data_IF_616083315515
#
_entry.id   IF_616083315515
#
_cell.length_a   1.000
_cell.length_b   1.000
_cell.length_c   1.000
_cell.angle_alpha   90.00
_cell.angle_beta   90.00
_cell.angle_gamma   90.00
#
_symmetry.space_group_name_H-M   'P 1'
#
loop_
_entity.id
_entity.type
_entity.pdbx_description
1 polymer ?
#
# COMPACT_ATOMS: atom_id res chain seq x y z
N UNK A 1 32.17 32.52 4.48
CA UNK A 1 31.34 32.16 3.17
C UNK A 1 32.37 31.06 2.45
N UNK A 2 32.30 30.24 1.41
CA UNK A 2 32.98 28.87 1.60
C UNK A 2 33.57 28.69 0.91
N UNK A 3 34.64 27.72 1.14
CA UNK A 3 35.82 27.33 0.50
C UNK A 3 35.45 26.89 -1.00
N UNK A 4 36.27 26.98 -1.69
CA UNK A 4 36.04 26.35 -3.45
C UNK A 4 37.93 25.86 -3.46
N UNK A 5 37.78 24.53 -3.62
CA UNK A 5 38.76 23.98 -3.59
C UNK A 5 39.24 23.09 -5.45
N UNK A 6 39.64 24.25 -6.46
CA UNK A 6 39.56 24.48 -7.52
C UNK A 6 40.80 22.94 -8.11
N UNK A 7 39.92 21.82 -8.25
CA UNK A 7 40.42 20.78 -8.65
C UNK A 7 41.27 21.15 -9.86
N UNK A 8 42.67 20.62 -10.08
CA UNK A 8 43.32 20.85 -11.07
C UNK A 8 42.70 20.03 -12.31
N UNK A 9 42.73 20.06 -13.43
CA UNK A 9 42.22 19.82 -14.75
C UNK A 9 43.85 18.15 -14.84
N UNK A 10 43.59 16.95 -14.45
CA UNK A 10 44.44 16.04 -14.72
C UNK A 10 44.58 16.00 -16.35
N UNK A 11 45.42 15.81 -17.25
CA UNK A 11 45.62 15.44 -18.65
C UNK A 11 45.20 14.01 -19.14
N UNK A 12 43.85 13.91 -19.42
CA UNK A 12 44.31 12.38 -20.46
C UNK A 12 42.96 11.92 -20.35
N UNK A 13 41.97 12.62 -20.35
CA UNK A 13 40.61 11.86 -21.23
C UNK A 13 39.56 12.34 -20.89
N UNK A 14 38.96 13.27 -22.41
CA UNK A 14 37.38 13.81 -22.16
C UNK A 14 36.19 12.98 -22.06
N UNK A 15 36.18 13.22 -20.51
CA UNK A 15 34.89 12.21 -20.15
C UNK A 15 33.92 13.64 -19.64
N UNK A 16 32.51 13.91 -19.99
CA UNK A 16 31.76 14.26 -19.53
C UNK A 16 30.25 13.92 -18.83
N UNK A 17 29.71 15.00 -18.14
CA UNK A 17 28.68 14.30 -17.56
C UNK A 17 27.19 14.70 -17.89
N UNK A 18 27.79 15.87 -18.46
CA UNK A 18 26.83 16.64 -19.36
C UNK A 18 25.58 15.94 -20.48
N UNK A 19 25.08 14.78 -20.16
CA UNK A 19 24.30 14.24 -21.45
C UNK A 19 23.17 13.80 -20.59
N UNK A 20 22.39 13.42 -21.70
CA UNK A 20 20.46 13.02 -21.04
C UNK A 20 20.31 11.91 -22.35
N UNK A 21 19.60 11.01 -22.35
CA UNK A 21 18.91 10.60 -20.52
C UNK A 21 20.57 10.03 -20.02
N UNK A 22 20.46 10.32 -18.91
CA UNK A 22 21.34 9.85 -17.93
C UNK A 22 21.68 8.50 -17.44
N UNK A 23 22.78 7.34 -17.78
CA UNK A 23 23.41 6.14 -18.26
C UNK A 23 24.02 5.81 -16.58
N UNK A 24 23.71 4.67 -15.54
CA UNK A 24 24.03 4.77 -14.08
C UNK A 24 24.82 3.50 -14.46
N UNK A 25 26.30 3.37 -13.36
CA UNK A 25 27.00 2.01 -13.22
C UNK A 25 26.18 1.00 -12.42
N UNK A 26 26.67 0.04 -12.17
CA UNK A 26 25.95 -0.71 -11.31
C UNK A 26 26.36 -0.32 -9.36
N UNK A 27 26.97 0.84 -9.62
CA UNK A 27 27.26 1.40 -7.99
C UNK A 27 26.30 2.31 -7.77
N UNK A 28 25.01 2.60 -9.14
CA UNK A 28 24.33 3.84 -8.63
C UNK A 28 24.81 5.11 -8.88
N UNK A 29 26.02 5.21 -9.73
CA UNK A 29 26.76 6.58 -10.16
C UNK A 29 26.27 6.85 -11.82
N UNK A 30 26.24 7.95 -11.94
CA UNK A 30 26.24 8.45 -13.16
C UNK A 30 27.29 8.28 -14.08
N UNK A 31 27.04 7.53 -14.91
CA UNK A 31 28.48 7.16 -15.60
C UNK A 31 28.58 7.98 -16.62
N UNK A 32 30.34 8.25 -16.16
CA UNK A 32 30.57 9.35 -17.60
C UNK A 32 30.79 9.09 -18.67
N UNK A 33 30.25 9.83 -20.05
CA UNK A 33 30.66 9.96 -21.53
C UNK A 33 32.09 9.92 -21.45
N UNK A 34 33.08 9.30 -21.60
CA UNK A 34 34.11 9.18 -22.85
C UNK A 34 34.52 8.84 -23.89
N UNK A 35 34.95 9.92 -24.70
CA UNK A 35 36.01 8.83 -25.94
C UNK A 35 37.11 8.54 -25.88
N UNK A 36 36.92 6.88 -26.65
CA UNK A 36 37.88 6.21 -26.66
C UNK A 36 38.82 6.95 -27.56
N UNK A 37 40.54 6.66 -27.14
CA UNK A 37 41.49 7.51 -27.57
C UNK A 37 41.64 7.27 -28.91
N UNK A 38 41.96 5.60 -29.41
CA UNK A 38 42.04 4.85 -30.85
C UNK A 38 41.20 5.12 -31.60
N UNK A 39 39.35 5.13 -31.13
CA UNK A 39 38.71 4.66 -32.43
C UNK A 39 37.43 5.74 -32.24
N UNK A 40 37.63 7.25 -31.62
CA UNK A 40 36.80 7.99 -31.48
C UNK A 40 35.32 7.56 -31.14
N UNK A 41 35.19 6.73 -30.62
CA UNK A 41 33.67 6.09 -30.16
C UNK A 41 33.57 6.77 -29.10
N UNK A 42 32.70 7.02 -28.45
CA UNK A 42 32.43 7.53 -26.88
C UNK A 42 31.11 6.46 -26.28
N UNK A 43 31.68 6.39 -24.99
CA UNK A 43 31.46 5.03 -24.90
C UNK A 43 30.83 5.39 -22.93
N UNK A 44 29.92 5.12 -22.28
CA UNK A 44 29.88 5.34 -20.82
C UNK A 44 30.51 4.06 -19.63
N UNK A 45 31.62 4.73 -18.92
CA UNK A 45 32.01 3.73 -18.33
C UNK A 45 31.61 4.29 -16.14
N UNK A 46 32.41 3.37 -15.36
CA UNK A 46 32.29 3.68 -14.20
C UNK A 46 33.21 4.62 -13.63
N UNK A 47 32.47 5.71 -12.54
CA UNK A 47 33.60 6.82 -12.36
C UNK A 47 34.73 6.14 -11.37
N UNK A 48 34.53 5.25 -10.79
CA UNK A 48 35.29 4.48 -9.92
C UNK A 48 36.27 3.23 -10.51
N UNK A 49 36.88 3.58 -12.01
CA UNK A 49 37.37 2.98 -12.60
C UNK A 49 38.96 2.40 -12.19
N UNK A 50 39.51 3.42 -11.42
CA UNK A 50 40.63 2.88 -11.31
C UNK A 50 40.59 2.52 -9.78
N UNK A 51 39.83 2.43 -9.04
CA UNK A 51 39.84 1.29 -7.92
C UNK A 51 38.90 0.24 -8.13
N UNK A 52 37.84 0.14 -6.73
CA UNK A 52 37.35 -0.98 -6.78
C UNK A 52 35.60 -0.48 -8.12
N UNK A 53 35.91 0.19 -9.04
CA UNK A 53 34.48 0.27 -9.41
C UNK A 53 34.07 -1.32 -9.86
N UNK A 54 32.63 -0.99 -10.29
CA UNK A 54 32.06 -2.62 -10.91
C UNK A 54 32.33 -2.85 -12.20
N UNK A 55 33.30 -2.21 -12.99
CA UNK A 55 33.70 -2.45 -14.47
C UNK A 55 32.44 -2.38 -15.26
N UNK A 56 31.74 -1.35 -15.28
CA UNK A 56 30.58 -0.68 -15.95
C UNK A 56 31.78 -0.55 -17.23
N UNK A 57 31.14 -0.75 -18.51
CA UNK A 57 31.48 -0.18 -19.53
C UNK A 57 30.63 -0.58 -20.96
N UNK A 58 29.74 0.54 -21.76
CA UNK A 58 28.82 0.54 -22.67
C UNK A 58 29.45 1.25 -23.86
N UNK A 59 29.22 1.07 -24.66
CA UNK A 59 29.00 1.59 -25.76
C UNK A 59 28.10 2.71 -26.30
N UNK A 60 28.29 4.04 -26.52
CA UNK A 60 26.99 4.96 -26.53
C UNK A 60 26.01 4.82 -28.30
N UNK A 61 26.81 4.19 -29.04
CA UNK A 61 26.09 3.32 -30.33
C UNK A 61 25.45 1.89 -29.84
N UNK A 62 25.04 1.47 -28.70
CA UNK A 62 24.37 0.34 -28.17
C UNK A 62 23.13 0.61 -27.85
N UNK A 63 22.72 1.99 -27.67
CA UNK A 63 21.25 2.43 -27.62
C UNK A 63 20.51 2.60 -29.11
N UNK A 64 21.16 2.08 -29.99
CA UNK A 64 20.55 1.06 -31.39
C UNK A 64 19.27 0.50 -30.54
N UNK A 65 18.03 1.16 -30.35
CA UNK A 65 17.12 0.88 -29.33
C UNK A 65 15.96 -0.32 -30.75
N UNK A 66 16.64 -1.47 -30.67
CA UNK A 66 15.67 -2.19 -32.04
C UNK A 66 15.53 -3.61 -32.08
N UNK A 67 16.45 -4.00 -30.64
CA UNK A 67 16.07 -5.01 -30.12
C UNK A 67 15.43 -5.89 -28.99
N UNK A 68 14.77 -5.20 -28.29
CA UNK A 68 14.19 -5.49 -26.87
C UNK A 68 12.77 -5.22 -27.33
N UNK A 69 12.20 -4.09 -28.49
CA UNK A 69 10.91 -3.48 -28.27
C UNK A 69 9.71 -5.00 -27.63
N UNK A 70 9.77 -5.90 -28.55
CA UNK A 70 8.91 -7.17 -29.15
C UNK A 70 8.67 -8.04 -27.75
N UNK A 71 9.58 -8.05 -27.20
CA UNK A 71 9.55 -8.87 -25.86
C UNK A 71 8.84 -8.38 -24.17
N UNK A 72 9.67 -7.14 -24.35
CA UNK A 72 8.65 -6.28 -23.21
C UNK A 72 7.70 -6.02 -22.98
N UNK A 73 7.52 -5.65 -24.19
CA UNK A 73 5.86 -5.00 -24.25
C UNK A 73 4.99 -6.01 -24.34
N UNK A 74 5.28 -7.63 -24.41
CA UNK A 74 4.49 -8.70 -24.20
C UNK A 74 4.72 -8.88 -22.94
N UNK A 75 5.86 -9.01 -22.72
CA UNK A 75 5.62 -9.64 -20.79
C UNK A 75 5.10 -8.47 -19.90
N UNK A 76 4.81 -7.57 -20.01
CA UNK A 76 4.29 -6.05 -19.82
C UNK A 76 2.60 -6.55 -19.54
N UNK A 77 2.32 -6.71 -20.69
CA UNK A 77 1.00 -6.91 -21.22
C UNK A 77 0.73 -8.33 -20.14
N UNK A 78 1.08 -9.45 -20.06
CA UNK A 78 1.15 -10.86 -19.40
C UNK A 78 0.49 -10.49 -17.83
N UNK A 79 1.65 -9.67 -17.59
CA UNK A 79 1.75 -8.74 -16.30
C UNK A 79 0.63 -8.36 -15.83
N UNK A 80 0.19 -7.04 -16.50
CA UNK A 80 -0.91 -6.44 -16.28
C UNK A 80 -2.44 -7.68 -16.44
N UNK A 81 -2.49 -8.22 -17.46
CA UNK A 81 -3.48 -8.65 -17.55
C UNK A 81 -3.86 -9.70 -16.42
N UNK A 82 -2.95 -10.75 -16.00
CA UNK A 82 -2.77 -11.26 -14.77
C UNK A 82 -2.83 -10.16 -13.10
N UNK A 83 -2.51 -9.27 -13.20
CA UNK A 83 -2.67 -8.53 -12.12
C UNK A 83 -4.30 -7.83 -12.46
N UNK A 84 -5.20 -7.72 -13.64
CA UNK A 84 -6.30 -7.45 -13.84
C UNK A 84 -7.23 -8.39 -13.30
N UNK A 85 -7.25 -10.04 -14.43
CA UNK A 85 -7.93 -11.17 -13.30
C UNK A 85 -7.49 -11.05 -12.09
N UNK A 86 -6.62 -10.85 -11.28
CA UNK A 86 -6.64 -11.12 -9.82
C UNK A 86 -7.09 -9.83 -9.12
N UNK A 87 -7.48 -8.59 -9.37
CA UNK A 87 -8.16 -7.69 -8.96
C UNK A 87 -9.83 -8.56 -9.07
N UNK A 88 -10.03 -8.57 -10.38
CA UNK A 88 -11.38 -9.32 -10.43
C UNK A 88 -12.22 -10.21 -9.64
N UNK A 89 -10.88 -11.25 -9.49
CA UNK A 89 -11.39 -12.44 -8.42
C UNK A 89 -11.78 -11.72 -6.89
N UNK A 90 -10.66 -10.65 -6.50
CA UNK A 90 -10.44 -10.05 -5.17
C UNK A 90 -11.77 -9.49 -5.13
N UNK A 91 -12.64 -8.92 -5.89
CA UNK A 91 -13.63 -7.61 -5.95
C UNK A 91 -14.98 -8.55 -5.98
N UNK A 92 -14.80 -10.10 -6.56
CA UNK A 92 -16.14 -10.90 -6.69
C UNK A 92 -15.80 -11.07 -5.20
N UNK A 93 -15.21 -11.68 -4.34
CA UNK A 93 -14.92 -12.16 -3.02
C UNK A 93 -15.07 -10.81 -2.01
N UNK A 94 -14.84 -10.12 -2.55
CA UNK A 94 -14.90 -8.79 -1.49
C UNK A 94 -16.80 -8.65 -1.63
N UNK A 95 -17.54 -8.46 -2.82
CA UNK A 95 -18.96 -8.10 -3.01
C UNK A 95 -19.76 -9.70 -2.01
N UNK A 96 -19.26 -10.78 -2.47
CA UNK A 96 -19.61 -11.69 -1.66
C UNK A 96 -19.72 -12.02 -0.12
N UNK A 97 -18.60 -11.42 0.31
CA UNK A 97 -18.22 -10.96 1.65
C UNK A 97 -19.52 -10.02 2.63
N UNK A 98 -19.59 -8.80 1.72
CA UNK A 98 -20.40 -7.83 1.94
C UNK A 98 -21.91 -8.04 1.97
N UNK A 99 -22.29 -9.05 1.22
CA UNK A 99 -23.52 -10.07 1.32
C UNK A 99 -24.12 -10.59 2.48
N UNK A 100 -22.91 -11.88 2.91
CA UNK A 100 -22.46 -12.40 3.93
C UNK A 100 -22.80 -11.10 5.30
N UNK A 101 -21.97 -10.66 5.55
CA UNK A 101 -21.82 -9.56 6.18
C UNK A 101 -23.00 -8.79 6.67
N UNK A 102 -23.83 -8.47 5.38
CA UNK A 102 -24.98 -7.94 5.99
C UNK A 102 -26.25 -8.61 6.26
N UNK A 103 -26.15 -10.29 6.02
CA UNK A 103 -27.07 -10.91 6.34
C UNK A 103 -26.74 -11.23 8.15
N UNK A 104 -26.01 -11.12 8.75
CA UNK A 104 -25.22 -11.62 10.08
C UNK A 104 -25.72 -10.44 10.84
N UNK A 105 -25.72 -8.99 10.23
CA UNK A 105 -25.80 -7.98 10.54
C UNK A 105 -27.15 -7.87 10.98
N UNK A 106 -28.37 -7.93 10.15
CA UNK A 106 -29.58 -7.92 10.40
C UNK A 106 -29.84 -8.96 11.16
N UNK A 107 -29.46 -9.87 11.35
CA UNK A 107 -29.59 -11.39 12.68
C UNK A 107 -29.04 -10.09 13.95
N UNK A 108 -27.76 -9.77 13.91
CA UNK A 108 -27.75 -8.73 15.23
C UNK A 108 -28.55 -7.74 15.81
N UNK A 109 -29.16 -7.18 14.41
CA UNK A 109 -29.88 -6.29 14.93
C UNK A 109 -31.26 -6.73 15.36
N UNK A 110 -31.66 -8.03 14.74
CA UNK A 110 -32.85 -8.62 15.17
C UNK A 110 -32.97 -9.15 16.47
N UNK A 111 -31.39 -9.54 16.96
CA UNK A 111 -30.77 -10.66 18.16
C UNK A 111 -31.52 -9.40 19.72
N UNK A 112 -30.76 -7.91 19.14
CA UNK A 112 -30.82 -7.02 19.90
C UNK A 112 -32.31 -6.28 20.46
N UNK A 113 -33.36 -6.54 19.24
CA UNK A 113 -34.16 -5.70 19.32
C UNK A 113 -35.09 -6.96 19.87
N UNK A 114 -35.08 -7.91 19.98
CA UNK A 114 -35.88 -9.25 20.85
C UNK A 114 -35.50 -9.27 21.96
N UNK A 115 -34.09 -8.99 22.50
CA UNK A 115 -33.43 -8.65 23.49
C UNK A 115 -34.14 -7.49 24.38
N UNK A 116 -34.39 -6.30 23.54
CA UNK A 116 -34.79 -4.73 24.04
C UNK A 116 -36.21 -4.81 24.36
N UNK A 117 -36.55 -6.03 23.87
CA UNK A 117 -38.47 -6.13 23.86
C UNK A 117 -38.88 -6.99 25.21
N UNK A 118 -37.67 -7.97 25.25
CA UNK A 118 -37.62 -8.86 26.38
C UNK A 118 -37.35 -8.49 27.73
N UNK A 119 -36.45 -7.49 27.86
CA UNK A 119 -35.61 -6.15 28.83
C UNK A 119 -36.74 -5.04 29.33
N UNK A 120 -37.92 -4.77 28.09
CA UNK A 120 -38.69 -4.03 28.74
C UNK A 120 -39.95 -4.90 29.13
N UNK A 121 -40.20 -5.92 28.01
CA UNK A 121 -41.14 -6.71 29.40
C UNK A 121 -40.82 -7.72 30.70
N UNK A 122 -39.80 -7.64 30.91
CA UNK A 122 -39.46 -8.04 32.32
C UNK A 122 -39.35 -6.55 33.01
N UNK A 123 -39.00 -5.42 32.93
CA UNK A 123 -39.34 -4.41 33.35
C UNK A 123 -40.94 -4.22 34.26
N UNK A 124 -41.71 -4.06 32.67
CA UNK A 124 -43.25 -3.97 33.44
C UNK A 124 -43.79 -5.23 34.48
N UNK A 125 -43.84 -5.62 34.19
CA UNK A 125 -43.97 -7.02 35.06
C UNK A 125 -43.34 -6.63 36.36
N UNK A 126 -42.18 -6.48 36.47
CA UNK A 126 -41.38 -6.57 38.10
C UNK A 126 -42.25 -5.27 38.88
N UNK A 127 -42.56 -4.03 37.79
CA UNK A 127 -43.49 -2.71 38.39
C UNK A 127 -44.64 -3.63 38.79
N UNK A 128 -45.23 -4.15 38.13
CA UNK A 128 -46.26 -4.83 38.73
C UNK A 128 -46.33 -5.37 39.33
N UNK A 129 -45.67 -6.15 39.58
CA UNK A 129 -45.32 -7.02 41.12
C UNK A 129 -45.16 -5.92 41.79
N UNK A 130 -44.36 -5.20 41.77
CA UNK A 130 -43.93 -4.28 43.09
C UNK A 130 -45.30 -3.32 43.56
N UNK A 131 -45.94 -3.01 42.73
CA UNK A 131 -47.30 -2.19 43.28
C UNK A 131 -48.34 -3.29 43.52
N UNK A 132 -48.85 -4.58 42.58
CA UNK A 132 -49.26 -5.58 43.46
C UNK A 132 -49.38 -5.88 44.88
N UNK A 133 -47.84 -5.58 45.12
CA UNK A 133 -47.11 -6.10 46.70
C UNK A 133 -47.58 -4.94 47.42
N UNK A 134 -47.29 -3.77 47.24
CA UNK A 134 -47.44 -2.56 48.05
C UNK A 134 -48.94 -2.51 48.26
N UNK A 135 -50.45 -2.54 47.77
CA UNK A 135 -51.23 -2.33 47.47
C UNK A 135 -51.50 -3.53 48.57
N UNK A 136 -51.21 -4.91 48.52
CA UNK A 136 -51.33 -6.04 49.84
C UNK A 136 -51.12 -5.50 50.88
N UNK A 137 -49.95 -4.62 51.25
CA UNK A 137 -49.24 -4.33 52.43
C UNK A 137 -50.12 -3.18 52.45
N UNK A 138 -50.48 -1.90 52.48
CA UNK A 138 -51.10 -0.90 51.92
C UNK A 138 -52.51 -1.57 53.29
N UNK A 139 -53.39 -2.51 52.50
CA UNK A 139 -54.61 -3.09 52.72
C UNK A 139 -54.43 -3.69 54.39
N UNK A 140 -53.20 -4.39 54.29
CA UNK A 140 -53.27 -5.25 55.63
C UNK A 140 -52.71 -4.40 56.60
N UNK A 141 -51.89 -3.08 56.41
CA UNK A 141 -51.34 -2.40 57.19
C UNK A 141 -52.57 -1.49 57.99
N UNK A 142 -53.23 -0.68 57.11
CA UNK A 142 -55.09 -0.14 57.00
C UNK A 142 -55.90 -1.25 58.20
N UNK A 143 -56.02 -2.50 57.75
CA UNK A 143 -56.84 -3.20 58.81
C UNK A 143 -56.59 -3.60 60.30
N UNK A 144 -54.76 -2.87 60.31
CA UNK A 144 -54.29 -2.48 61.57
C UNK A 144 -54.39 -1.75 62.34
N UNK A 145 -54.53 -0.96 61.71
CA UNK A 145 -54.82 0.56 62.11
C UNK A 145 -56.22 1.11 62.61
N UNK A 146 -57.27 0.13 62.40
CA UNK A 146 -58.33 0.13 62.74
C UNK A 146 -59.36 -0.66 63.45
N UNK A 147 -58.57 -1.18 64.69
CA UNK A 147 -58.40 -1.59 65.59
C UNK A 147 -57.80 -0.99 67.00
#
# INVERSE_FOLDING_TARGET
MSSASESTPSKGQSCTLDYHPAVYCHCGLKSPLCVGRGSGRSFYGCQNWLGAGCGFFMWKDSDSAERKAPLVGTLMKTNTDDMKALVSGIAEHICAVEEKLGCVVKVVEKEAQDNKRFRQMCGLVFIVVVCFLGILYMNVNKSRYMY
#
